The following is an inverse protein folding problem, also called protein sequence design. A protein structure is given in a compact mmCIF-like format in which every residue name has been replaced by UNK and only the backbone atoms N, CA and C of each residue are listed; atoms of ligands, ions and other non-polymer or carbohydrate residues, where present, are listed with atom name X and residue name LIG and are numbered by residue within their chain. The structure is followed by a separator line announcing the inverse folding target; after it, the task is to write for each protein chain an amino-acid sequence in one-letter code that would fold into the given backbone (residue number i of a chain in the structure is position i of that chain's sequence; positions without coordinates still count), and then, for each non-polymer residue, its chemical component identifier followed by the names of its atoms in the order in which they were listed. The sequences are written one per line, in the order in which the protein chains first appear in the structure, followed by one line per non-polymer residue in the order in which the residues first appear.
data_IF_689368892932
#
_entry.id   IF_689368892932
#
_cell.length_a   1.000
_cell.length_b   1.000
_cell.length_c   1.000
_cell.angle_alpha   90.00
_cell.angle_beta   90.00
_cell.angle_gamma   90.00
#
_symmetry.space_group_name_H-M   'P 1'
#
loop_
_entity.id
_entity.type
_entity.pdbx_description
1 polymer ?
#
# COMPACT_ATOMS: atom_id res chain seq x y z
N UNK A 1 2.64 28.04 0.02
CA UNK A 1 2.49 27.60 1.25
C UNK A 1 2.58 26.17 1.46
N UNK A 2 3.76 25.46 1.37
CA UNK A 2 4.05 24.11 1.97
C UNK A 2 3.81 23.51 3.32
N UNK A 3 2.28 22.88 3.10
CA UNK A 3 2.57 22.39 4.49
C UNK A 3 3.30 21.08 5.03
N UNK A 4 4.16 21.20 5.83
CA UNK A 4 4.55 20.13 6.12
C UNK A 4 4.37 18.39 6.36
N UNK A 5 4.54 17.21 5.34
CA UNK A 5 4.48 16.43 5.03
C UNK A 5 3.55 15.29 6.23
N UNK A 6 4.63 15.90 7.49
CA UNK A 6 3.59 14.84 8.91
C UNK A 6 2.62 15.02 9.07
N UNK A 7 2.18 16.37 8.46
CA UNK A 7 0.71 17.26 8.87
C UNK A 7 -0.36 16.92 7.68
N UNK A 8 0.09 16.59 6.37
CA UNK A 8 -0.66 16.32 5.13
C UNK A 8 -1.36 15.02 4.94
N UNK A 9 -2.69 14.98 4.68
CA UNK A 9 -3.48 13.70 4.43
C UNK A 9 -2.95 13.29 2.77
N UNK A 10 -3.91 11.86 2.49
CA UNK A 10 -3.87 11.83 0.73
C UNK A 10 -4.25 12.91 -0.02
N UNK A 11 -4.94 13.86 0.37
CA UNK A 11 -5.85 14.49 -0.53
C UNK A 11 -5.03 15.90 -0.55
N UNK A 12 -4.15 16.19 0.28
CA UNK A 12 -3.09 17.37 0.20
C UNK A 12 -2.35 17.11 0.08
N UNK A 13 -1.54 15.75 -0.43
CA UNK A 13 -0.89 15.16 -1.20
C UNK A 13 -1.36 15.62 -2.69
N UNK A 14 -1.91 14.61 -3.02
CA UNK A 14 -2.61 14.94 -4.10
C UNK A 14 -3.24 16.02 -5.08
N UNK A 15 -3.70 17.12 -4.14
CA UNK A 15 -3.75 18.38 -4.54
C UNK A 15 -2.35 19.07 -4.98
N UNK A 16 -1.54 18.99 -4.09
CA UNK A 16 0.03 19.31 -4.29
C UNK A 16 0.68 19.31 -5.43
N UNK A 17 0.62 17.59 -6.00
CA UNK A 17 1.11 17.03 -7.05
C UNK A 17 0.92 17.24 -7.80
N UNK A 18 -0.89 17.14 -8.49
CA UNK A 18 -1.78 17.92 -9.54
C UNK A 18 -1.03 19.32 -9.83
N UNK A 19 -1.00 20.37 -8.94
CA UNK A 19 -0.89 21.62 -8.84
C UNK A 19 0.60 22.03 -9.06
N UNK A 20 1.45 20.68 -9.01
CA UNK A 20 3.00 21.07 -9.62
C UNK A 20 3.00 20.21 -11.22
N UNK A 21 1.70 20.13 -11.66
CA UNK A 21 2.34 19.32 -12.58
C UNK A 21 2.00 17.68 -13.83
N UNK A 22 2.13 16.75 -11.74
CA UNK A 22 1.85 15.12 -11.91
C UNK A 22 0.30 15.25 -12.79
N UNK A 23 0.46 13.90 -13.58
CA UNK A 23 -0.47 13.07 -14.30
C UNK A 23 -0.79 12.40 -13.24
N UNK A 24 -2.30 11.95 -13.33
CA UNK A 24 -2.73 10.59 -13.10
C UNK A 24 -2.59 9.47 -14.15
N UNK A 25 -2.23 8.22 -13.74
CA UNK A 25 -1.19 6.80 -14.26
C UNK A 25 -1.58 5.81 -14.00
N UNK A 26 -2.63 5.78 -12.62
CA UNK A 26 -3.34 4.49 -12.68
C UNK A 26 -3.78 4.38 -11.45
N UNK A 27 -5.04 3.70 -11.19
CA UNK A 27 -5.64 3.79 -9.79
C UNK A 27 -5.63 2.27 -9.43
N UNK A 28 -5.47 1.64 -8.13
CA UNK A 28 -6.14 0.62 -7.51
C UNK A 28 -7.12 0.81 -6.20
N UNK A 29 -7.35 -0.13 -5.51
CA UNK A 29 -8.44 -0.63 -4.75
C UNK A 29 -8.07 0.46 -3.66
N UNK A 30 -6.48 0.27 -3.29
CA UNK A 30 -6.32 0.94 -2.01
C UNK A 30 -5.34 1.95 -2.35
N UNK A 31 -4.72 2.26 -3.63
CA UNK A 31 -4.14 3.79 -3.96
C UNK A 31 -4.35 3.98 -5.50
N UNK A 32 -4.26 5.82 -5.49
CA UNK A 32 -3.60 6.34 -6.98
C UNK A 32 -2.38 6.44 -7.39
N UNK A 33 -2.48 6.64 -8.24
CA UNK A 33 -0.78 7.07 -9.27
C UNK A 33 -0.54 8.06 -9.85
N UNK A 34 0.46 8.91 -9.60
CA UNK A 34 0.35 9.99 -10.13
C UNK A 34 2.12 10.00 -10.93
N UNK A 35 1.94 10.14 -12.18
CA UNK A 35 3.12 10.45 -12.65
C UNK A 35 3.88 11.71 -12.80
N UNK A 36 5.39 11.98 -12.27
CA UNK A 36 5.92 13.25 -12.55
C UNK A 36 6.08 14.02 -13.88
N UNK A 37 5.88 15.27 -13.95
CA UNK A 37 5.84 15.91 -15.29
C UNK A 37 7.10 15.55 -16.22
N UNK A 38 8.13 14.66 -15.65
CA UNK A 38 9.39 14.42 -16.08
C UNK A 38 9.32 12.80 -16.58
N UNK A 39 8.23 12.50 -16.06
CA UNK A 39 7.88 11.34 -16.90
C UNK A 39 8.62 9.97 -15.85
N UNK A 40 9.63 10.45 -15.27
CA UNK A 40 10.68 9.52 -14.09
C UNK A 40 9.74 8.61 -12.99
N UNK A 41 8.94 9.45 -12.64
CA UNK A 41 8.95 9.06 -11.00
C UNK A 41 7.25 9.05 -10.90
N UNK A 42 7.07 7.90 -10.11
CA UNK A 42 5.76 7.71 -9.64
C UNK A 42 5.57 8.02 -8.35
N UNK A 43 3.79 8.85 -8.07
CA UNK A 43 3.77 8.70 -6.68
C UNK A 43 2.59 8.18 -6.44
N UNK A 44 2.93 6.84 -5.82
CA UNK A 44 1.86 5.93 -5.12
C UNK A 44 0.96 6.67 -3.60
N UNK A 45 -0.15 7.07 -3.57
CA UNK A 45 -0.89 7.89 -2.73
C UNK A 45 -2.30 6.84 -2.26
N UNK A 46 -2.04 6.27 -1.21
CA UNK A 46 -3.07 5.79 -0.39
C UNK A 46 -3.87 6.58 0.69
N UNK A 47 -5.35 6.74 0.73
CA UNK A 47 -6.08 7.30 2.07
C UNK A 47 -5.45 6.19 3.34
N UNK A 48 -5.43 5.23 2.72
CA UNK A 48 -5.13 4.25 4.32
C UNK A 48 -4.38 2.93 3.91
N UNK A 49 -3.41 2.71 3.99
CA UNK A 49 -2.45 1.42 3.95
C UNK A 49 -1.57 0.97 4.93
N UNK A 50 -2.14 0.24 5.94
CA UNK A 50 -1.47 -0.55 7.00
C UNK A 50 -0.33 -1.36 6.63
N UNK A 51 -0.18 -1.88 5.47
CA UNK A 51 0.85 -2.67 4.74
C UNK A 51 2.03 -1.67 4.05
N UNK A 52 1.51 -0.33 3.73
CA UNK A 52 2.54 0.26 3.43
C UNK A 52 4.21 -0.03 3.43
N UNK A 53 4.00 0.59 5.15
CA UNK A 53 5.22 0.55 5.73
C UNK A 53 6.45 -0.71 5.53
N UNK A 54 5.74 -1.86 5.29
CA UNK A 54 6.49 -3.43 4.73
C UNK A 54 6.73 -3.38 3.64
N UNK A 55 5.91 -3.02 2.66
CA UNK A 55 6.63 -2.56 1.02
C UNK A 55 7.67 -1.33 1.19
N UNK A 56 7.59 -0.69 1.70
CA UNK A 56 8.47 0.39 1.59
C UNK A 56 9.91 0.20 2.37
N UNK A 57 9.70 -1.16 3.43
CA UNK A 57 10.58 -1.29 4.24
C UNK A 57 11.32 -2.97 3.32
N UNK A 58 10.47 -3.28 2.07
CA UNK A 58 10.87 -4.23 1.12
C UNK A 58 11.84 -3.96 0.35
N UNK A 59 11.23 -2.44 -0.69
CA UNK A 59 12.20 -1.80 -1.36
C UNK A 59 13.31 -1.47 -0.87
N UNK A 60 13.61 -0.80 0.22
CA UNK A 60 15.02 -0.72 0.82
C UNK A 60 15.46 -1.38 1.14
N UNK A 61 15.48 -2.59 1.54
CA UNK A 61 16.05 -3.71 1.98
C UNK A 61 16.48 -4.72 1.31
N UNK A 62 15.84 -4.47 0.04
CA UNK A 62 16.11 -5.75 -1.33
C UNK A 62 16.32 -4.31 -2.14
N UNK A 63 17.34 -3.53 -1.55
CA UNK A 63 17.52 -2.52 -3.13
C UNK A 63 18.51 -2.94 -4.23
N UNK A 64 19.91 -4.11 -3.21
CA UNK A 64 20.91 -4.29 -3.73
C UNK A 64 20.10 -5.73 -4.87
N UNK A 65 19.44 -6.49 -4.73
CA UNK A 65 18.55 -7.22 -5.80
C UNK A 65 18.42 -6.99 -6.51
N UNK A 66 18.47 -5.66 -7.01
CA UNK A 66 17.53 -5.03 -8.42
C UNK A 66 16.66 -5.63 -8.53
N UNK A 67 15.69 -6.06 -7.85
CA UNK A 67 14.45 -7.06 -8.29
C UNK A 67 13.28 -6.25 -7.62
N UNK A 68 13.52 -5.10 -7.22
CA UNK A 68 12.46 -3.93 -6.50
C UNK A 68 12.31 -3.06 -6.78
N UNK A 69 11.45 -1.78 -6.96
CA UNK A 69 11.56 -0.81 -7.53
C UNK A 69 12.68 0.18 -6.70
N UNK A 70 13.30 1.34 -7.08
CA UNK A 70 14.05 1.96 -6.28
C UNK A 70 12.82 3.09 -6.00
N UNK A 71 12.93 3.50 -4.69
CA UNK A 71 12.45 4.12 -3.87
C UNK A 71 13.04 5.10 -3.13
N UNK A 72 12.43 6.32 -4.22
CA UNK A 72 13.00 7.32 -3.65
C UNK A 72 12.73 8.56 -2.64
N UNK A 73 11.07 7.68 -2.02
CA UNK A 73 11.44 8.32 -0.40
C UNK A 73 9.57 7.70 0.11
N UNK A 74 10.03 7.60 0.91
CA UNK A 74 8.16 6.91 1.73
C UNK A 74 7.74 7.91 2.68
N UNK A 75 6.78 8.03 2.77
CA UNK A 75 5.53 9.06 3.80
C UNK A 75 4.95 8.66 4.75
N UNK A 76 4.72 8.30 5.97
CA UNK A 76 3.32 8.26 6.46
C UNK A 76 2.55 9.21 6.86
N UNK A 77 1.63 9.29 6.52
CA UNK A 77 0.23 10.67 5.86
C UNK A 77 -0.60 10.41 7.37
N UNK A 78 -1.14 12.12 7.40
CA UNK A 78 -2.24 12.03 8.41
C UNK A 78 -3.45 11.10 7.99
N UNK A 79 -4.20 10.15 9.20
CA UNK A 79 -5.13 9.39 9.29
C UNK A 79 -5.14 7.85 8.54
N UNK A 80 -3.79 7.76 8.06
CA UNK A 80 -3.13 6.15 7.92
C UNK A 80 -2.87 6.21 6.55
N UNK A 81 -2.78 7.39 5.65
CA UNK A 81 -2.13 7.26 4.38
C UNK A 81 -0.67 7.26 3.92
N UNK A 82 -0.33 6.86 3.09
CA UNK A 82 0.98 6.00 2.64
C UNK A 82 1.05 6.99 1.54
N UNK A 83 2.60 7.52 1.46
CA UNK A 83 3.13 8.23 0.36
C UNK A 83 4.04 7.16 -0.41
N UNK A 84 4.77 6.81 -1.75
CA UNK A 84 5.91 6.35 -1.80
C UNK A 84 5.82 7.30 -2.94
N UNK A 85 7.30 7.30 -3.27
CA UNK A 85 7.59 7.95 -4.30
C UNK A 85 8.69 7.19 -5.16
N UNK A 86 8.68 6.26 -6.50
CA UNK A 86 9.44 5.69 -7.02
C UNK A 86 9.75 5.28 -8.14
N UNK A 87 10.75 4.90 -9.42
CA UNK A 87 11.02 4.97 -10.49
C UNK A 87 9.33 4.60 -11.08
N UNK A 88 9.65 5.04 -12.20
CA UNK A 88 9.00 4.25 -13.28
C UNK A 88 8.77 3.37 -13.55
N UNK A 89 7.76 2.69 -14.42
CA UNK A 89 7.63 1.13 -14.46
C UNK A 89 6.38 0.64 -15.26
N UNK A 90 7.13 -0.12 -16.33
CA UNK A 90 5.98 -0.49 -17.59
C UNK A 90 5.49 -2.58 -16.92
N UNK A 91 4.28 -2.35 -17.57
CA UNK A 91 3.69 -3.69 -17.83
C UNK A 91 4.40 -4.26 -18.10
N UNK A 92 4.45 -5.93 -17.93
CA UNK A 92 4.96 -7.05 -18.60
C UNK A 92 3.90 -7.71 -19.05
N UNK A 93 4.32 -8.78 -19.99
CA UNK A 93 3.40 -9.83 -20.74
C UNK A 93 3.47 -11.28 -19.33
N UNK A 94 1.68 -11.23 -18.84
CA UNK A 94 1.68 -12.50 -18.10
C UNK A 94 2.22 -13.80 -17.91
N UNK A 95 2.84 -14.48 -19.11
CA UNK A 95 3.50 -15.09 -18.78
C UNK A 95 4.97 -14.85 -18.63
N UNK A 96 5.56 -13.66 -18.65
CA UNK A 96 7.15 -13.25 -17.59
C UNK A 96 6.56 -13.21 -16.61
N UNK A 97 5.53 -12.31 -16.15
CA UNK A 97 5.19 -11.84 -14.95
C UNK A 97 4.86 -13.37 -13.56
N UNK A 98 4.52 -14.42 -14.80
CA UNK A 98 4.36 -15.99 -14.09
C UNK A 98 5.20 -16.59 -13.61
N UNK A 99 6.36 -16.66 -14.91
CA UNK A 99 7.70 -16.79 -14.63
C UNK A 99 8.33 -16.10 -13.49
N UNK A 100 8.41 -15.28 -13.09
CA UNK A 100 9.28 -14.20 -11.95
C UNK A 100 8.68 -14.79 -10.68
N UNK A 101 7.36 -14.50 -10.74
CA UNK A 101 6.43 -15.35 -9.59
C UNK A 101 6.78 -16.54 -8.94
N UNK A 102 7.01 -17.45 -10.05
CA UNK A 102 7.22 -18.90 -10.09
C UNK A 102 8.73 -18.97 -9.56
N UNK A 103 9.43 -18.28 -9.88
CA UNK A 103 10.89 -18.11 -9.56
C UNK A 103 11.19 -17.67 -7.65
N UNK A 104 10.07 -16.56 -7.33
CA UNK A 104 9.70 -16.27 -5.89
C UNK A 104 9.88 -17.25 -5.19
N UNK A 105 8.38 -17.79 -5.60
CA UNK A 105 7.31 -19.36 -4.55
C UNK A 105 8.38 -20.20 -4.56
N UNK A 106 9.50 -20.86 -6.01
CA UNK A 106 10.54 -21.69 -5.48
C UNK A 106 11.91 -21.74 -5.13
N UNK A 107 11.80 -20.11 -4.77
CA UNK A 107 13.52 -19.50 -3.90
C UNK A 107 13.68 -19.72 -5.43
N UNK A 108 13.69 -19.35 -6.51
CA UNK A 108 15.22 -19.62 -7.43
C UNK A 108 16.74 -19.24 -7.44
N UNK A 109 17.89 -19.38 -7.61
CA UNK A 109 18.82 -19.10 -7.16
C UNK A 109 19.11 -17.64 -7.42
N UNK A 110 18.69 -16.83 -8.81
CA UNK A 110 18.24 -15.81 -8.72
C UNK A 110 17.73 -14.84 -8.03
N UNK A 111 16.37 -15.15 -7.39
CA UNK A 111 15.70 -14.41 -6.80
C UNK A 111 16.21 -15.13 -4.84
N UNK A 112 16.96 -15.83 -4.96
CA UNK A 112 17.07 -16.17 -3.18
C UNK A 112 17.12 -15.02 -2.14
N UNK A 113 17.89 -14.20 -2.33
CA UNK A 113 17.95 -13.39 -1.52
C UNK A 113 17.30 -12.41 -1.51
N UNK A 114 16.07 -12.24 -2.35
CA UNK A 114 14.90 -11.05 -2.37
C UNK A 114 13.68 -11.98 -1.38
N UNK A 115 14.00 -13.51 -1.79
CA UNK A 115 12.89 -14.58 -1.45
C UNK A 115 13.04 -14.19 0.24
N UNK A 116 14.37 -14.23 0.88
CA UNK A 116 14.29 -14.62 1.95
C UNK A 116 14.08 -13.29 3.05
N UNK A 117 14.37 -12.18 2.35
CA UNK A 117 14.10 -10.70 2.51
C UNK A 117 12.53 -10.58 2.57
N UNK A 118 12.08 -10.97 1.46
CA UNK A 118 10.04 -10.87 1.28
C UNK A 118 9.72 -11.84 2.82
N UNK A 119 10.28 -13.18 2.78
CA UNK A 119 9.62 -13.94 4.34
C UNK A 119 9.79 -13.32 5.53
N UNK A 120 11.18 -12.72 5.69
CA UNK A 120 11.31 -12.05 7.02
C UNK A 120 10.22 -10.66 7.04
N UNK A 121 9.88 -9.58 6.38
CA UNK A 121 9.04 -8.80 6.15
C UNK A 121 8.01 -9.27 6.53
N UNK A 122 7.37 -10.13 5.73
CA UNK A 122 5.83 -10.56 5.46
C UNK A 122 5.50 -11.33 6.86
N UNK A 123 6.72 -12.14 7.57
CA UNK A 123 6.62 -12.93 9.20
C UNK A 123 6.07 -11.53 9.94
N UNK A 124 6.97 -10.26 10.09
CA UNK A 124 6.32 -9.39 10.65
C UNK A 124 5.22 -8.60 10.66
N UNK A 125 4.69 -8.81 8.73
CA UNK A 125 3.52 -8.32 8.75
C UNK A 125 1.93 -8.80 8.91
N UNK A 126 2.50 -10.23 9.11
CA UNK A 126 1.82 -11.22 9.83
C UNK A 126 1.27 -10.98 11.08
N UNK A 127 1.54 -10.22 12.16
CA UNK A 127 1.62 -9.63 13.36
C UNK A 127 0.22 -8.58 13.19
N UNK A 128 -0.07 -8.11 11.63
CA UNK A 128 -1.83 -7.35 11.64
C UNK A 128 -2.66 -8.84 11.59
N UNK A 129 -3.74 -8.70 11.76
CA UNK A 129 -4.66 -9.91 11.66
C UNK A 129 -5.33 -9.73 10.45
N UNK A 130 -5.28 -8.67 9.59
CA UNK A 130 -5.53 -8.60 7.82
C UNK A 130 -4.56 -8.87 7.44
N UNK A 131 -3.11 -8.63 8.20
CA UNK A 131 -1.88 -9.22 6.71
C UNK A 131 -2.66 -10.29 5.62
N UNK A 132 -2.96 -10.32 4.53
CA UNK A 132 -3.21 -11.26 3.57
C UNK A 132 -1.34 -12.39 3.56
N UNK A 133 -2.00 -13.60 2.54
CA UNK A 133 -0.40 -14.17 2.22
C UNK A 133 -0.04 -13.58 0.74
N UNK A 134 1.40 -13.84 0.51
CA UNK A 134 2.26 -13.05 -0.22
C UNK A 134 0.88 -12.97 -1.64
N UNK A 135 0.87 -11.58 -2.06
CA UNK A 135 0.32 -11.03 -3.72
C UNK A 135 0.99 -12.02 -4.73
N UNK A 136 0.16 -12.83 -5.24
CA UNK A 136 0.97 -13.32 -6.44
C UNK A 136 0.17 -12.80 -7.71
N UNK A 137 -0.55 -11.70 -7.79
CA UNK A 137 -1.27 -10.68 -9.22
C UNK A 137 -0.19 -10.70 -9.72
N UNK A 138 -0.14 -11.18 -10.64
CA UNK A 138 1.08 -10.75 -12.35
C UNK A 138 1.12 -9.66 -12.57
N UNK A 139 -0.28 -8.75 -12.28
CA UNK A 139 0.45 -7.04 -12.35
C UNK A 139 1.38 -6.62 -11.66
N UNK A 140 1.51 -7.45 -10.46
CA UNK A 140 2.89 -6.91 -9.35
C UNK A 140 4.20 -7.16 -9.97
N UNK A 141 4.34 -7.87 -11.00
CA UNK A 141 5.53 -8.16 -11.92
C UNK A 141 5.68 -7.23 -13.04
N UNK A 142 6.49 -6.15 -12.95
CA UNK A 142 6.85 -4.80 -13.95
C UNK A 142 8.12 -4.71 -14.01
N UNK A 143 8.89 -3.66 -15.17
CA UNK A 143 9.34 -3.05 -15.97
C UNK A 143 10.40 -2.17 -15.52
N UNK A 144 11.08 -2.60 -15.07
CA UNK A 144 12.59 -1.31 -15.07
C UNK A 144 12.52 -0.47 -16.56
N UNK A 145 12.81 0.67 -16.46
CA UNK A 145 13.69 1.35 -17.93
C UNK A 145 14.73 0.79 -17.99
N UNK A 146 15.37 0.21 -17.01
CA UNK A 146 16.94 -0.40 -17.60
C UNK A 146 16.32 -1.87 -18.13
N UNK A 147 15.62 -2.19 -18.27
CA UNK A 147 14.77 -3.87 -18.78
C UNK A 147 15.16 -4.86 -17.32
N UNK A 148 15.15 -4.51 -16.25
CA UNK A 148 14.86 -5.45 -15.34
C UNK A 148 13.52 -5.79 -14.73
N UNK A 149 13.23 -7.14 -14.58
CA UNK A 149 11.70 -7.00 -13.83
C UNK A 149 12.21 -6.60 -12.48
N UNK A 150 11.06 -6.11 -11.93
CA UNK A 150 10.72 -5.81 -10.56
C UNK A 150 9.45 -6.51 -9.49
N UNK A 151 9.67 -6.84 -8.61
CA UNK A 151 8.15 -6.97 -7.96
C UNK A 151 8.07 -6.02 -6.78
N UNK A 152 6.43 -5.72 -7.47
CA UNK A 152 5.82 -4.74 -6.41
C UNK A 152 4.45 -4.93 -5.61
N UNK A 153 4.22 -4.22 -4.36
CA UNK A 153 3.09 -4.86 -3.80
C UNK A 153 2.63 -5.94 -3.50
N UNK A 154 3.66 -6.90 -3.16
CA UNK A 154 3.47 -8.06 -2.05
C UNK A 154 2.83 -8.19 -1.51
N UNK A 155 2.78 -7.23 -0.44
CA UNK A 155 2.31 -7.69 0.78
C UNK A 155 0.80 -6.28 1.19
N UNK A 156 -0.32 -6.70 1.36
CA UNK A 156 -1.76 -6.65 0.81
C UNK A 156 -2.18 -6.60 2.81
N UNK A 157 -3.35 -5.59 2.38
CA UNK A 157 -4.69 -5.53 4.01
C UNK A 157 -5.24 -6.32 2.93
N UNK A 158 -5.66 -7.65 3.64
CA UNK A 158 -6.61 -8.24 3.03
C UNK A 158 -8.07 -7.49 3.49
N UNK A 159 -8.71 -6.49 2.73
CA UNK A 159 -10.01 -5.50 2.70
C UNK A 159 -11.51 -6.40 3.47
N UNK A 160 -11.57 -7.26 2.71
CA UNK A 160 -12.54 -7.98 3.14
C UNK A 160 -12.27 -8.62 4.61
N UNK A 161 -11.27 -9.06 5.06
CA UNK A 161 -11.02 -9.34 6.39
C UNK A 161 -10.76 -8.20 7.36
N UNK A 162 -10.33 -6.85 7.13
CA UNK A 162 -10.14 -5.71 8.01
C UNK A 162 -11.59 -5.30 8.34
N UNK A 163 -12.41 -5.28 7.18
CA UNK A 163 -14.28 -4.81 6.95
C UNK A 163 -14.89 -5.52 8.27
N UNK A 164 -14.86 -6.53 7.59
CA UNK A 164 -15.18 -7.70 8.52
C UNK A 164 -15.01 -7.38 9.91
N UNK A 165 -13.64 -7.64 10.07
CA UNK A 165 -13.85 -7.13 11.90
C UNK A 165 -13.72 -6.10 12.35
N UNK A 166 -13.61 -5.05 11.63
CA UNK A 166 -14.37 -3.67 12.06
C UNK A 166 -15.98 -3.09 12.11
N UNK A 167 -16.61 -4.74 11.69
CA UNK A 167 -17.73 -4.32 11.68
C UNK A 167 -18.48 -5.51 12.88
N UNK A 168 -17.45 -6.57 13.36
CA UNK A 168 -17.99 -7.17 14.49
C UNK A 168 -17.10 -7.35 15.26
N UNK A 169 -15.95 -6.73 15.51
CA UNK A 169 -14.59 -6.69 16.54
C UNK A 169 -14.17 -5.26 16.53
N UNK A 170 -14.57 -4.22 16.44
CA UNK A 170 -14.28 -3.36 16.43
C UNK A 170 -13.11 -2.62 17.11
N UNK A 171 -13.53 -3.04 18.56
CA UNK A 171 -12.16 -2.53 19.83
C UNK A 171 -10.62 -3.66 19.09
N UNK A 172 -10.53 -4.45 18.70
CA UNK A 172 -9.29 -4.76 17.94
C UNK A 172 -9.15 -4.09 16.94
N UNK A 173 -9.62 -3.44 16.04
CA UNK A 173 -8.89 -2.51 15.41
C UNK A 173 -8.52 -1.11 16.06
N UNK A 174 -9.21 -0.67 16.86
CA UNK A 174 -8.87 0.54 17.51
C UNK A 174 -7.69 -0.09 18.88
N UNK A 175 -7.54 -0.73 18.89
CA UNK A 175 -6.49 -1.30 19.85
C UNK A 175 -4.99 -1.46 18.87
N UNK A 176 -5.14 -1.95 17.52
CA UNK A 176 -3.96 -2.42 16.99
C UNK A 176 -3.83 -0.90 15.86
N UNK A 177 -4.70 -0.04 15.73
CA UNK A 177 -4.40 0.74 14.94
C UNK A 177 -5.18 2.41 15.41
N UNK A 178 -4.11 3.39 16.03
CA UNK A 178 -4.64 4.40 16.53
C UNK A 178 -5.57 5.07 15.71
N UNK A 179 -6.29 5.86 16.46
CA UNK A 179 -7.36 6.67 15.95
C UNK A 179 -6.68 8.03 14.02
N UNK A 180 -5.68 8.59 14.65
CA UNK A 180 -4.93 9.54 14.28
C UNK A 180 -3.90 8.31 12.69
N UNK A 181 -4.12 7.12 13.19
CA UNK A 181 -3.76 6.10 11.79
C UNK A 181 -4.50 5.50 11.34
N UNK A 182 -5.91 5.67 11.01
CA UNK A 182 -6.88 5.18 10.56
C UNK A 182 -8.27 5.87 10.08
N UNK A 183 -8.07 7.30 10.66
CA UNK A 183 -9.33 8.14 9.79
C UNK A 183 -10.16 7.82 8.82
N UNK A 184 -8.74 7.76 7.64
CA UNK A 184 -9.22 7.33 6.33
C UNK A 184 -9.20 5.97 6.12
N UNK A 185 -9.54 5.23 6.38
CA UNK A 185 -9.71 3.39 5.97
C UNK A 185 -11.18 2.91 5.56
N UNK A 186 -11.79 4.14 5.79
CA UNK A 186 -12.89 3.98 4.90
C UNK A 186 -13.48 5.07 3.45
N UNK A 187 -12.16 6.00 3.17
CA UNK A 187 -12.27 6.20 2.17
C UNK A 187 -11.31 5.66 1.02
N UNK A 188 -10.74 4.29 1.30
CA UNK A 188 -10.10 3.89 0.15
C UNK A 188 -10.73 3.79 -1.50
N UNK A 189 -9.78 3.95 -2.46
CA UNK A 189 -10.58 4.30 -4.11
C UNK A 189 -11.57 2.71 -4.50
N UNK A 190 -11.11 1.81 -4.02
CA UNK A 190 -12.38 0.55 -4.82
C UNK A 190 -12.12 0.32 -5.85
N UNK A 191 -11.00 0.75 -7.08
CA UNK A 191 -11.04 1.19 -8.25
C UNK A 191 -11.69 0.01 -9.15
N UNK A 192 -11.23 -1.02 -8.84
CA UNK A 192 -11.46 -2.47 -9.13
C UNK A 192 -13.07 -3.21 -8.16
N UNK A 193 -12.64 -3.25 -7.05
CA UNK A 193 -13.26 -3.63 -5.77
C UNK A 193 -15.17 -3.52 -5.96
N UNK A 194 -15.05 -1.90 -6.93
CA UNK A 194 -16.85 -1.66 -6.51
C UNK A 194 -16.90 -0.38 -5.44
N UNK A 195 -17.92 0.18 -5.64
CA UNK A 195 -17.92 0.78 -4.67
C UNK A 195 -18.41 0.14 -3.23
N UNK A 196 -18.68 0.79 -2.01
CA UNK A 196 -19.29 0.92 -1.23
C UNK A 196 -20.60 0.76 -0.65
N UNK A 197 -21.20 -0.86 -0.48
CA UNK A 197 -22.61 -0.58 -0.20
C UNK A 197 -23.29 0.83 1.05
N UNK A 198 -24.71 0.90 0.36
CA UNK A 198 -25.03 2.72 0.97
C UNK A 198 -24.86 2.26 2.40
N UNK A 199 -24.34 3.14 3.07
CA UNK A 199 -24.48 3.62 4.56
C UNK A 199 -23.16 2.01 5.22
N UNK A 200 -22.62 1.87 4.84
CA UNK A 200 -21.78 0.76 5.23
C UNK A 200 -20.46 1.69 5.61
N UNK A 201 -20.11 2.74 5.42
CA UNK A 201 -19.05 3.56 5.39
C UNK A 201 -19.39 3.84 6.70
N UNK A 202 -20.68 4.57 6.61
CA UNK A 202 -21.25 5.24 7.70
C UNK A 202 -21.36 4.54 9.30
N UNK A 203 -22.06 3.58 9.10
CA UNK A 203 -21.97 2.10 10.05
C UNK A 203 -20.82 2.03 10.71
N UNK A 204 -19.37 1.97 9.24
CA UNK A 204 -18.26 1.03 10.17
C UNK A 204 -17.42 2.51 11.03
N UNK A 205 -17.69 3.64 10.76
CA UNK A 205 -16.98 5.04 11.70
C UNK A 205 -18.01 4.97 12.88
N UNK A 206 -19.35 4.94 12.97
CA UNK A 206 -20.13 4.74 14.16
C UNK A 206 -19.72 3.78 15.49
N UNK A 207 -19.38 2.20 14.45
CA UNK A 207 -18.53 1.63 15.41
C UNK A 207 -17.51 1.73 16.01
N UNK A 208 -16.52 2.40 15.13
CA UNK A 208 -14.92 2.82 15.69
C UNK A 208 -15.22 3.94 16.65
N UNK A 209 -16.15 4.54 16.58
CA UNK A 209 -16.19 6.35 17.15
C UNK A 209 -16.72 5.35 18.77
N UNK A 210 -17.41 4.17 18.74
CA UNK A 210 -17.50 3.51 19.77
C UNK A 210 -16.73 2.78 20.55
N UNK A 211 -16.11 2.23 19.56
CA UNK A 211 -15.37 1.90 20.58
C UNK A 211 -13.87 2.52 21.07
N UNK A 212 -13.30 3.72 20.05
CA UNK A 212 -12.33 4.70 20.87
C UNK A 212 -12.93 5.30 22.19
N UNK A 213 -14.72 5.41 22.49
CA UNK A 213 -14.73 6.10 23.53
C UNK A 213 -14.80 5.12 24.80
N UNK A 214 -14.41 3.98 24.22
CA UNK A 214 -14.47 2.62 25.41
C UNK A 214 -13.11 2.53 25.94
N UNK A 215 -11.75 2.73 24.99
CA UNK A 215 -10.80 3.04 25.52
C UNK A 215 -10.09 4.04 26.11
N UNK A 216 -10.95 5.56 25.85
CA UNK A 216 -10.58 7.24 25.97
C UNK A 216 -10.66 6.82 27.69
N UNK A 217 -11.92 5.92 28.02
CA UNK A 217 -12.43 5.72 29.26
C UNK A 217 -11.61 5.17 30.38
N UNK A 218 -10.66 3.81 30.16
CA UNK A 218 -9.91 3.34 30.83
C UNK A 218 -8.74 4.14 31.07
#
# INVERSE_FOLDING_TARGET
MSVPLPQADHRDVERTLLAAGWTPCGAGDWAIALRSPDGRVVARISPFDPTGPYTAALYRQARHTRQVPELFTHHRLAGGGDLQKMQWLQPVAQDEAAAFHQAIATRAPEVADLVDIVRRIHQQAQQLPWCGPLDHNPANVMRATDGRLVVTDLFYANGPKLYATAATDPDLIVTKIPEAERRFMTEIPLAASGPWEPGAQEAMRAGLAKADARTTTT
#
